data_IF_588198951106
#
_entry.id   IF_588198951106
#
_cell.length_a   1.000
_cell.length_b   1.000
_cell.length_c   1.000
_cell.angle_alpha   90.00
_cell.angle_beta   90.00
_cell.angle_gamma   90.00
#
_symmetry.space_group_name_H-M   'P 1'
#
loop_
_entity.id
_entity.type
_entity.pdbx_description
1 polymer ?
#
# COMPACT_ATOMS: atom_id res chain seq x y z
N UNK A 1 2.78 -9.83 15.35
CA UNK A 1 1.88 -10.68 14.31
C UNK A 1 0.86 -10.29 13.85
N UNK A 2 -0.39 -10.32 13.20
CA UNK A 2 -1.71 -10.25 12.88
C UNK A 2 -2.16 -11.30 13.95
N UNK A 3 -2.96 -11.12 15.39
CA UNK A 3 -3.67 -11.31 16.12
C UNK A 3 -5.04 -11.64 16.47
N UNK A 4 -5.88 -10.13 15.13
CA UNK A 4 -6.96 -10.23 15.20
C UNK A 4 -7.49 -9.83 13.79
N UNK A 5 -8.49 -9.60 13.28
CA UNK A 5 -9.21 -9.10 11.87
C UNK A 5 -10.24 -8.34 12.41
N UNK A 6 -10.73 -8.34 13.54
CA UNK A 6 -11.61 -6.70 13.75
C UNK A 6 -13.28 -7.49 13.60
N UNK A 7 -13.55 -8.68 13.00
CA UNK A 7 -14.68 -8.76 12.24
C UNK A 7 -14.47 -8.97 11.03
N UNK A 8 -13.91 -8.55 10.32
CA UNK A 8 -13.73 -9.18 8.66
C UNK A 8 -13.96 -10.19 8.86
N UNK A 9 -15.09 -10.62 7.78
CA UNK A 9 -15.74 -11.46 7.55
C UNK A 9 -16.78 -12.45 8.73
N UNK A 10 -16.34 -11.82 9.99
CA UNK A 10 -16.95 -12.17 11.26
C UNK A 10 -15.56 -12.77 12.24
N UNK A 11 -14.86 -12.93 11.50
CA UNK A 11 -13.39 -13.60 12.24
C UNK A 11 -12.92 -12.52 12.78
N UNK A 12 -12.70 -12.55 14.21
CA UNK A 12 -12.40 -11.42 15.66
C UNK A 12 -10.81 -11.91 15.54
N UNK A 13 -10.72 -12.84 16.40
CA UNK A 13 -9.46 -13.53 16.65
C UNK A 13 -9.03 -15.10 16.01
N UNK A 14 -7.26 -14.78 15.62
CA UNK A 14 -6.89 -15.73 14.97
C UNK A 14 -6.27 -16.73 16.00
N UNK A 15 -6.31 -18.07 15.82
CA UNK A 15 -5.56 -18.93 16.82
C UNK A 15 -4.00 -18.70 16.41
N UNK A 16 -3.22 -19.29 17.17
CA UNK A 16 -1.50 -19.01 17.26
C UNK A 16 -1.21 -19.41 15.94
N UNK A 17 -1.03 -20.29 15.56
CA UNK A 17 -0.78 -21.18 14.45
C UNK A 17 -1.35 -20.07 13.24
N UNK A 18 -2.43 -19.81 13.11
CA UNK A 18 -3.00 -19.33 11.87
C UNK A 18 -2.98 -17.72 11.63
N UNK A 19 -2.53 -16.94 13.09
CA UNK A 19 -2.11 -15.91 12.89
C UNK A 19 0.10 -15.50 12.37
N UNK A 20 0.29 -16.80 12.91
CA UNK A 20 1.87 -16.79 11.85
C UNK A 20 1.93 -17.13 11.00
N UNK A 21 0.68 -17.65 10.29
CA UNK A 21 0.81 -18.21 8.58
C UNK A 21 0.08 -16.82 8.16
N UNK A 22 -0.83 -16.39 8.62
CA UNK A 22 -1.18 -15.27 7.70
C UNK A 22 -0.36 -14.17 8.13
N UNK A 23 0.88 -14.29 9.12
CA UNK A 23 1.63 -12.58 9.19
C UNK A 23 2.47 -12.99 8.15
N UNK A 24 3.20 -14.27 7.95
CA UNK A 24 4.44 -14.81 6.85
C UNK A 24 3.72 -14.38 5.73
N UNK A 25 2.32 -15.13 5.44
CA UNK A 25 2.09 -14.70 4.01
C UNK A 25 1.60 -13.27 3.83
N UNK A 26 1.49 -12.02 4.32
CA UNK A 26 1.10 -11.11 4.64
C UNK A 26 2.38 -10.24 4.34
N UNK A 27 3.57 -10.85 5.02
CA UNK A 27 4.90 -10.04 4.80
C UNK A 27 5.49 -10.86 3.07
N UNK A 28 5.02 -11.85 2.66
CA UNK A 28 5.76 -12.11 1.25
C UNK A 28 5.29 -11.51 0.12
N UNK A 29 3.58 -11.57 0.16
CA UNK A 29 2.74 -10.38 -0.73
C UNK A 29 3.64 -8.95 -0.56
N UNK A 30 3.56 -8.68 0.50
CA UNK A 30 3.36 -7.16 0.56
C UNK A 30 4.81 -6.96 -0.03
N UNK A 31 6.44 -7.49 0.10
CA UNK A 31 7.44 -7.83 -0.34
C UNK A 31 7.20 -7.70 -1.68
N UNK A 32 6.60 -8.37 -2.28
CA UNK A 32 6.52 -8.66 -3.47
C UNK A 32 6.03 -8.06 -4.42
N UNK A 33 4.96 -7.46 -3.65
CA UNK A 33 3.74 -6.36 -4.91
C UNK A 33 4.55 -4.96 -4.61
N UNK A 34 5.81 -5.05 -3.51
CA UNK A 34 6.37 -3.22 -3.34
C UNK A 34 7.29 -3.46 -4.16
N UNK A 35 8.11 -4.85 -4.72
CA UNK A 35 9.22 -4.48 -5.38
C UNK A 35 8.42 -4.50 -7.05
N UNK A 36 6.88 -5.17 -7.61
CA UNK A 36 6.46 -4.85 -8.32
C UNK A 36 6.44 -3.44 -8.86
N UNK A 37 6.11 -2.46 -7.69
CA UNK A 37 5.50 -1.13 -7.75
C UNK A 37 6.73 0.17 -7.96
N UNK A 38 7.98 -0.77 -8.30
CA UNK A 38 9.03 0.01 -8.66
C UNK A 38 9.31 -0.05 -9.95
N UNK A 39 8.12 0.08 -10.91
CA UNK A 39 8.50 0.31 -12.19
C UNK A 39 8.64 1.29 -13.13
N UNK A 40 8.57 2.79 -12.53
CA UNK A 40 8.92 3.92 -12.89
C UNK A 40 9.21 5.06 -11.92
N UNK A 41 9.61 6.17 -12.37
CA UNK A 41 10.74 6.69 -11.89
C UNK A 41 9.63 7.85 -10.09
N UNK A 42 9.94 7.36 -9.24
CA UNK A 42 9.11 8.02 -8.07
C UNK A 42 8.22 7.69 -7.33
N UNK A 43 8.04 7.01 -8.50
CA UNK A 43 6.69 6.10 -7.91
C UNK A 43 6.14 5.15 -6.21
N UNK A 44 7.55 4.42 -6.16
CA UNK A 44 7.57 3.54 -5.39
C UNK A 44 8.38 4.76 -4.33
N UNK A 45 9.30 5.03 -4.28
CA UNK A 45 9.94 6.12 -3.07
C UNK A 45 8.71 6.83 -2.53
N UNK A 46 7.82 7.99 -3.55
CA UNK A 46 7.14 8.79 -3.21
C UNK A 46 5.81 8.30 -2.58
N UNK A 47 5.63 7.02 -2.36
CA UNK A 47 4.47 6.37 -1.97
C UNK A 47 4.85 5.78 -0.64
N UNK A 48 6.40 5.08 -0.17
CA UNK A 48 6.92 5.15 0.83
C UNK A 48 6.76 6.55 1.46
N UNK A 49 7.06 7.68 1.16
CA UNK A 49 7.42 8.58 1.63
C UNK A 49 5.73 8.81 2.93
N UNK A 50 4.49 8.66 1.80
CA UNK A 50 3.48 9.02 2.58
C UNK A 50 3.11 7.67 3.50
N UNK A 51 3.26 6.76 3.11
CA UNK A 51 2.91 5.75 3.70
C UNK A 51 3.50 5.85 5.26
N UNK A 52 4.93 6.15 5.26
CA UNK A 52 5.53 6.27 6.59
C UNK A 52 4.98 7.49 7.03
N UNK A 53 4.54 8.60 6.55
CA UNK A 53 3.96 9.66 7.33
C UNK A 53 2.66 9.71 7.75
N UNK A 54 1.70 8.42 7.53
CA UNK A 54 0.49 8.33 7.71
C UNK A 54 0.73 7.66 8.98
N UNK A 55 1.09 6.37 8.68
CA UNK A 55 1.84 5.42 9.91
C UNK A 55 2.36 6.85 11.57
N UNK A 56 3.83 7.19 10.68
CA UNK A 56 4.34 8.14 11.61
C UNK A 56 3.51 8.80 12.64
N UNK A 57 2.64 9.45 11.69
CA UNK A 57 1.80 10.72 12.40
C UNK A 57 0.87 10.14 13.25
N UNK A 58 0.33 9.17 12.70
CA UNK A 58 -0.36 8.13 13.62
C UNK A 58 0.05 7.38 14.76
N UNK A 59 1.36 6.85 14.84
CA UNK A 59 1.89 6.00 15.99
C UNK A 59 2.33 7.56 16.89
N UNK A 60 2.51 8.89 16.35
CA UNK A 60 3.20 9.90 16.91
C UNK A 60 1.46 10.26 18.19
N UNK A 61 0.48 10.25 17.46
CA UNK A 61 -1.00 10.51 18.29
C UNK A 61 -0.68 9.72 19.14
N UNK A 62 -0.86 7.93 18.86
CA UNK A 62 -1.00 7.38 19.96
C UNK A 62 0.01 7.22 20.88
N UNK A 63 0.55 8.19 21.21
CA UNK A 63 1.41 8.29 22.69
C UNK A 63 2.74 7.59 22.59
N UNK A 64 3.54 7.84 23.76
CA UNK A 64 5.19 7.59 23.74
C UNK A 64 5.36 6.36 24.05
N UNK A 65 4.66 5.16 23.98
CA UNK A 65 5.18 3.58 24.04
C UNK A 65 5.41 3.59 22.46
N UNK A 66 4.58 4.30 21.72
CA UNK A 66 5.11 3.99 20.20
C UNK A 66 5.94 5.20 19.13
N UNK A 67 6.60 5.97 20.11
CA UNK A 67 7.95 6.54 19.73
C UNK A 67 9.03 6.27 19.10
N UNK A 68 9.32 4.55 19.22
CA UNK A 68 10.18 3.90 17.96
C UNK A 68 10.07 4.04 17.03
N UNK A 69 8.35 3.41 16.58
CA UNK A 69 7.88 3.30 15.57
C UNK A 69 7.54 4.86 15.00
N UNK A 70 7.70 5.77 15.55
CA UNK A 70 7.95 7.30 14.45
C UNK A 70 9.23 7.63 14.20
N UNK A 71 10.34 7.58 15.13
CA UNK A 71 11.68 7.45 14.65
C UNK A 71 11.78 6.56 13.36
N UNK A 72 11.23 5.23 13.63
CA UNK A 72 11.73 4.15 12.46
C UNK A 72 10.87 5.02 11.18
N UNK A 73 9.64 5.36 11.07
CA UNK A 73 9.42 6.55 9.91
C UNK A 73 9.94 7.21 9.68
N UNK A 74 10.62 7.72 10.40
CA UNK A 74 10.97 9.01 10.06
C UNK A 74 13.04 9.41 9.14
N UNK A 75 13.39 8.02 9.35
CA UNK A 75 14.21 7.47 9.21
C UNK A 75 14.13 6.66 7.97
N UNK A 76 13.11 6.15 7.50
CA UNK A 76 12.70 5.63 6.28
C UNK A 76 11.97 6.97 5.71
N UNK A 77 11.61 7.77 5.83
CA UNK A 77 11.10 8.66 5.05
C UNK A 77 12.44 9.57 4.99
N UNK A 78 13.88 9.96 5.66
CA UNK A 78 14.75 10.44 5.31
C UNK A 78 15.90 9.80 4.19
N UNK A 79 15.79 8.57 4.55
CA UNK A 79 16.74 7.56 3.57
C UNK A 79 15.89 7.90 1.93
N UNK A 80 14.43 7.51 2.54
CA UNK A 80 13.60 7.47 0.62
C UNK A 80 13.56 9.14 0.10
N UNK A 81 13.60 9.97 0.90
CA UNK A 81 13.95 10.95 0.44
C UNK A 81 15.15 11.69 -0.08
N UNK A 82 16.47 11.06 0.11
CA UNK A 82 17.65 11.21 0.12
C UNK A 82 17.73 10.09 -1.49
N UNK A 83 17.32 9.17 -1.71
CA UNK A 83 16.93 8.54 -3.10
C UNK A 83 15.97 8.58 -3.88
N UNK A 84 14.98 9.72 -3.76
CA UNK A 84 14.53 10.53 -4.54
C UNK A 84 14.76 11.47 -5.05
N UNK A 85 15.62 12.14 -4.30
CA UNK A 85 16.83 13.13 -4.84
C UNK A 85 17.76 12.97 -6.60
N UNK A 86 17.87 11.74 -6.28
CA UNK A 86 19.17 11.21 -7.22
C UNK A 86 18.02 10.32 -8.15
N UNK A 87 17.26 9.49 -8.04
CA UNK A 87 16.18 8.85 -8.90
C UNK A 87 15.45 9.97 -9.60
N UNK A 88 15.00 11.48 -9.41
CA UNK A 88 14.02 12.29 -10.02
C UNK A 88 14.72 12.82 -10.94
N UNK A 89 16.12 12.62 -10.58
CA UNK A 89 17.39 13.74 -11.38
C UNK A 89 17.27 13.30 -12.87
N UNK A 90 16.60 14.97 -13.40
CA UNK A 90 17.33 15.00 -15.40
C UNK A 90 18.28 14.37 -15.72
N UNK A 91 19.41 14.53 -15.03
CA UNK A 91 20.67 13.94 -15.65
C UNK A 91 21.03 12.74 -15.26
N UNK A 92 21.25 11.98 -16.32
CA UNK A 92 21.57 10.71 -16.77
C UNK A 92 22.52 9.83 -15.60
N UNK A 93 23.73 11.02 -15.42
CA UNK A 93 24.83 10.44 -14.86
C UNK A 93 24.43 10.14 -12.95
N UNK A 94 23.33 11.06 -12.57
CA UNK A 94 23.02 11.05 -11.51
C UNK A 94 21.96 10.28 -11.03
N UNK A 95 21.55 9.51 -12.09
CA UNK A 95 19.92 8.72 -12.21
C UNK A 95 20.28 7.74 -11.59
N UNK A 96 19.90 7.16 -9.75
CA UNK A 96 19.66 6.07 -9.46
C UNK A 96 18.33 5.09 -9.27
N UNK A 97 18.58 3.88 -9.26
CA UNK A 97 17.49 3.09 -9.24
C UNK A 97 17.16 2.49 -8.04
N UNK A 98 16.25 1.95 -7.41
CA UNK A 98 16.36 1.44 -5.77
C UNK A 98 16.34 -0.07 -6.22
N UNK A 99 16.47 -0.87 -7.27
CA UNK A 99 16.25 -1.96 -7.20
C UNK A 99 15.49 -3.03 -6.47
N UNK A 100 15.78 -4.38 -6.81
CA UNK A 100 15.44 -5.45 -5.84
C UNK A 100 15.77 -5.89 -4.42
N UNK A 101 16.64 -5.30 -3.83
CA UNK A 101 17.00 -5.29 -2.72
C UNK A 101 16.06 -4.02 -1.45
N UNK A 102 15.96 -3.03 -2.49
CA UNK A 102 15.63 -1.36 -2.01
C UNK A 102 14.29 -1.71 -1.84
N UNK A 103 13.69 -1.90 -2.94
CA UNK A 103 11.75 -2.06 -2.72
C UNK A 103 11.44 -3.19 -2.12
N UNK A 104 12.15 -4.35 -1.65
CA UNK A 104 11.81 -5.40 -1.10
C UNK A 104 11.89 -5.36 0.71
N UNK A 105 13.31 -4.55 0.68
CA UNK A 105 13.53 -3.95 2.49
C UNK A 105 12.27 -2.89 2.57
N UNK A 106 11.54 -1.87 1.71
CA UNK A 106 10.60 -1.31 1.59
C UNK A 106 9.42 -2.09 2.20
N UNK A 107 9.39 -2.73 1.28
CA UNK A 107 8.30 -3.39 1.40
C UNK A 107 7.68 -3.91 2.58
N UNK A 108 9.17 -4.56 3.15
CA UNK A 108 9.07 -5.65 4.47
C UNK A 108 9.19 -4.60 5.51
N UNK A 109 9.83 -3.06 5.85
CA UNK A 109 9.99 -2.06 6.22
C UNK A 109 8.14 -1.94 6.92
N UNK A 110 7.50 -1.54 5.31
CA UNK A 110 5.80 -1.24 5.58
C UNK A 110 4.97 -2.18 5.88
N UNK A 111 5.27 -3.34 5.56
CA UNK A 111 4.50 -4.20 5.82
C UNK A 111 4.43 -4.75 7.91
N UNK A 112 5.63 -4.84 8.27
CA UNK A 112 6.10 -4.26 9.77
C UNK A 112 5.14 -3.27 10.36
N UNK A 113 5.22 -2.22 9.60
CA UNK A 113 4.76 -1.05 10.53
C UNK A 113 3.50 -1.10 10.43
N UNK A 114 3.13 -1.23 9.37
CA UNK A 114 1.17 -1.87 8.83
C UNK A 114 0.81 -2.55 10.39
N UNK A 115 1.51 -3.88 10.25
CA UNK A 115 1.03 -5.02 11.76
C UNK A 115 1.23 -4.69 12.88
N UNK A 116 2.42 -3.88 13.24
CA UNK A 116 2.33 -2.81 14.42
C UNK A 116 1.47 -2.49 14.41
N UNK A 117 0.94 -1.20 13.63
CA UNK A 117 -0.46 -0.24 13.67
C UNK A 117 -1.76 -1.12 13.82
N UNK A 118 -1.98 -2.34 13.25
CA UNK A 118 -2.95 -2.93 13.90
C UNK A 118 -2.87 -3.30 14.69
N UNK A 119 -2.03 -4.07 15.35
CA UNK A 119 -1.42 -5.13 17.26
C UNK A 119 -1.71 -4.30 17.71
N UNK A 120 -1.70 -2.83 17.88
CA UNK A 120 -1.79 -1.61 19.43
C UNK A 120 -3.05 -1.41 19.17
N UNK A 121 -4.17 -1.82 18.44
CA UNK A 121 -5.54 -1.57 19.12
C UNK A 121 -6.13 -2.84 18.94
N UNK A 122 -5.00 -3.94 19.47
CA UNK A 122 -6.18 -5.39 19.71
C UNK A 122 -6.08 -5.48 21.54
N UNK A 123 -4.72 -4.63 22.02
CA UNK A 123 -4.88 -4.86 23.71
C UNK A 123 -6.02 -3.45 24.33
N UNK A 124 -6.64 -3.70 24.55
CA UNK A 124 -7.96 -3.03 25.12
C UNK A 124 -7.27 -2.26 26.30
N UNK A 125 -6.79 -3.15 27.50
CA UNK A 125 -6.59 -3.17 28.54
C UNK A 125 -5.46 -2.68 28.81
N UNK A 126 -4.39 -2.14 28.37
CA UNK A 126 -3.35 -1.25 28.38
C UNK A 126 -3.42 0.01 28.97
N UNK A 127 -2.69 0.19 29.87
CA UNK A 127 -3.17 1.47 30.75
C UNK A 127 -2.59 2.54 29.74
N UNK A 128 -1.75 2.43 28.69
CA UNK A 128 -0.84 3.51 27.45
C UNK A 128 -1.72 3.63 26.47
N UNK A 129 -2.97 2.65 26.17
CA UNK A 129 -3.53 2.83 24.82
C UNK A 129 -4.48 3.60 25.18
N UNK A 130 -4.29 4.88 23.91
CA UNK A 130 -5.17 6.09 23.96
C UNK A 130 -6.82 5.03 23.44
N UNK A 131 -7.76 5.93 24.75
CA UNK A 131 -8.82 5.35 24.30
C UNK A 131 -9.67 5.58 23.11
N UNK A 132 -8.84 5.68 21.92
CA UNK A 132 -9.40 5.59 20.36
C UNK A 132 -10.12 4.15 20.04
N UNK A 133 -10.17 3.46 20.38
CA UNK A 133 -11.01 2.29 19.46
C UNK A 133 -11.27 2.35 18.06
N UNK A 134 -10.37 1.95 17.28
CA UNK A 134 -10.24 1.82 16.19
C UNK A 134 -11.06 0.80 15.46
N UNK A 135 -12.15 -0.18 15.58
CA UNK A 135 -12.10 -1.05 15.01
C UNK A 135 -11.74 -1.52 13.39
N UNK A 136 -11.66 -0.15 13.03
CA UNK A 136 -11.62 -0.02 11.57
C UNK A 136 -9.85 -0.42 11.02
N UNK A 137 -9.06 -0.44 12.24
CA UNK A 137 -7.63 -0.69 12.00
C UNK A 137 -7.06 -1.08 10.81
N UNK A 138 -7.64 -2.55 10.38
CA UNK A 138 -6.82 -3.35 9.55
C UNK A 138 -7.19 -2.67 8.65
N UNK A 139 -8.23 -2.61 8.09
CA UNK A 139 -8.80 -2.06 6.77
C UNK A 139 -8.03 -0.88 6.28
N UNK A 140 -7.72 -0.08 7.52
CA UNK A 140 -7.03 1.63 7.56
C UNK A 140 -5.69 1.28 6.97
N UNK A 141 -5.13 0.00 7.70
CA UNK A 141 -3.74 -0.50 6.91
C UNK A 141 -4.05 -0.60 5.88
N UNK A 142 -5.05 -1.68 5.07
CA UNK A 142 -5.06 -1.94 3.71
C UNK A 142 -5.17 -0.26 2.84
N UNK A 143 -5.97 0.26 3.03
CA UNK A 143 -6.16 1.37 1.98
C UNK A 143 -4.71 2.09 2.29
N UNK A 144 -4.17 2.11 3.08
CA UNK A 144 -2.88 3.09 3.54
C UNK A 144 -1.50 2.12 2.35
N UNK A 145 -1.69 1.06 1.80
CA UNK A 145 -0.88 -0.43 1.60
C UNK A 145 -1.97 -0.58 0.09
N UNK A 146 -2.88 -0.14 -0.49
CA UNK A 146 -3.57 -0.41 -1.54
C UNK A 146 -2.88 -0.59 -2.81
N UNK A 147 -2.40 0.84 -2.85
CA UNK A 147 -1.73 0.50 -4.30
C UNK A 147 -0.97 -0.71 -4.28
N UNK A 148 0.32 -1.38 -4.44
CA UNK A 148 0.82 -2.80 -4.08
C UNK A 148 0.18 -4.00 -4.10
N UNK A 149 -0.93 -4.13 -3.38
CA UNK A 149 -1.69 -4.90 -3.15
C UNK A 149 -2.56 -5.29 -4.15
N UNK A 150 -3.18 -4.12 -4.43
CA UNK A 150 -4.18 -4.03 -5.89
C UNK A 150 -3.53 -4.48 -6.94
N UNK A 151 -2.21 -3.61 -7.58
CA UNK A 151 -1.81 -3.79 -8.51
C UNK A 151 -1.40 -5.03 -8.80
N UNK A 152 -1.19 -5.47 -7.51
CA UNK A 152 -0.01 -7.35 -7.66
C UNK A 152 -1.64 -8.46 -8.05
N UNK A 153 -2.62 -8.15 -6.96
CA UNK A 153 -4.07 -8.94 -7.20
C UNK A 153 -4.63 -8.76 -8.77
N UNK A 154 -4.44 -7.38 -9.41
CA UNK A 154 -5.19 -7.14 -10.71
C UNK A 154 -4.52 -7.70 -11.54
N UNK A 155 -3.13 -8.06 -11.74
CA UNK A 155 -2.66 -8.66 -12.82
C UNK A 155 -2.61 -10.46 -12.30
N UNK A 156 -3.02 -10.83 -11.01
CA UNK A 156 -2.91 -12.22 -10.61
C UNK A 156 -4.54 -12.83 -11.71
N UNK A 157 -5.33 -11.86 -11.05
CA UNK A 157 -6.50 -11.95 -11.93
C UNK A 157 -6.94 -12.27 -13.20
N UNK A 158 -5.92 -11.14 -13.94
CA UNK A 158 -5.98 -11.23 -15.37
C UNK A 158 -5.04 -12.85 -15.92
N UNK A 159 -4.02 -12.90 -15.35
CA UNK A 159 -3.24 -13.74 -15.48
C UNK A 159 -4.17 -15.29 -15.10
N UNK A 160 -4.91 -15.26 -14.47
CA UNK A 160 -5.61 -16.59 -13.79
C UNK A 160 -6.76 -16.53 -14.51
N UNK A 161 -7.42 -15.46 -15.31
CA UNK A 161 -8.65 -15.61 -16.10
C UNK A 161 -7.85 -15.87 -17.75
N UNK A 162 -6.77 -15.51 -17.89
CA UNK A 162 -6.51 -16.07 -18.88
C UNK A 162 -5.52 -17.52 -19.35
N UNK A 163 -5.60 -17.99 -18.11
CA UNK A 163 -4.87 -19.56 -17.91
C UNK A 163 -3.53 -19.54 -17.71
N UNK A 164 -2.95 -18.16 -17.54
CA UNK A 164 -1.71 -18.36 -17.23
C UNK A 164 -1.25 -18.85 -15.83
N UNK A 165 0.44 -19.08 -15.46
CA UNK A 165 0.68 -18.97 -14.13
C UNK A 165 0.57 -17.72 -13.30
N UNK A 166 0.05 -17.38 -12.15
CA UNK A 166 0.36 -16.20 -11.61
C UNK A 166 1.67 -15.71 -11.57
N UNK A 167 2.87 -16.32 -11.47
CA UNK A 167 4.01 -16.45 -11.40
C UNK A 167 4.87 -15.26 -12.88
N UNK A 168 3.86 -15.71 -13.72
CA UNK A 168 4.85 -15.46 -15.36
C UNK A 168 5.16 -13.72 -15.24
N UNK A 169 6.05 -12.92 -15.91
CA UNK A 169 6.15 -11.86 -16.02
C UNK A 169 4.81 -11.20 -16.88
N UNK A 170 5.04 -10.22 -16.48
CA UNK A 170 3.27 -9.41 -17.17
C UNK A 170 3.91 -7.76 -16.89
N UNK A 171 3.22 -7.05 -17.92
CA UNK A 171 2.75 -6.09 -18.55
C UNK A 171 1.45 -5.05 -18.34
N UNK A 172 0.73 -5.36 -16.85
CA UNK A 172 -0.60 -5.19 -17.36
C UNK A 172 -0.56 -4.58 -15.52
N UNK A 173 0.67 -4.27 -15.48
CA UNK A 173 0.41 -2.93 -14.13
C UNK A 173 0.14 -1.62 -14.34
N UNK A 174 -0.76 -1.35 -13.35
CA UNK A 174 -1.25 0.14 -13.46
C UNK A 174 -0.49 1.37 -13.75
N UNK A 175 0.54 1.17 -13.76
CA UNK A 175 1.89 2.34 -14.37
C UNK A 175 1.91 1.71 -15.73
N UNK A 176 1.96 0.92 -16.37
CA UNK A 176 2.48 0.25 -17.71
C UNK A 176 0.93 0.62 -18.60
N UNK A 177 -0.25 0.70 -17.70
CA UNK A 177 -1.70 1.22 -18.08
C UNK A 177 -1.41 2.84 -18.76
N UNK A 178 -0.87 3.28 -17.71
CA UNK A 178 -0.66 5.02 -17.78
C UNK A 178 -0.01 5.36 -19.02
N UNK A 179 1.38 4.47 -19.28
CA UNK A 179 2.04 4.69 -20.24
C UNK A 179 1.90 4.64 -21.47
N UNK A 180 0.41 3.66 -21.79
CA UNK A 180 -0.02 3.50 -23.06
C UNK A 180 -1.20 4.50 -23.21
N UNK A 181 -1.40 5.34 -22.70
CA UNK A 181 -1.80 7.11 -22.52
C UNK A 181 -1.12 8.34 -22.72
N UNK A 182 0.48 7.85 -23.19
CA UNK A 182 0.87 8.96 -23.64
C UNK A 182 1.61 9.50 -22.60
N UNK A 183 1.56 9.19 -21.26
CA UNK A 183 1.47 9.92 -19.98
C UNK A 183 3.44 9.80 -19.80
N UNK A 184 3.77 10.58 -19.30
CA UNK A 184 5.16 10.22 -18.72
C UNK A 184 5.15 9.59 -17.91
N UNK A 185 6.38 9.23 -17.15
CA UNK A 185 6.81 8.66 -16.18
C UNK A 185 6.01 9.65 -14.79
N UNK A 186 6.75 10.93 -14.65
CA UNK A 186 6.22 12.11 -13.40
C UNK A 186 4.67 11.81 -13.88
N UNK A 187 4.29 12.31 -14.46
CA UNK A 187 2.46 12.51 -14.66
C UNK A 187 2.21 11.05 -14.34
N UNK A 188 2.62 9.86 -14.53
CA UNK A 188 1.52 9.18 -14.28
C UNK A 188 1.83 8.24 -12.62
N UNK A 189 3.18 9.08 -11.89
CA UNK A 189 3.23 8.58 -10.81
C UNK A 189 2.30 9.85 -10.12
N UNK A 190 2.04 11.10 -10.28
CA UNK A 190 1.42 11.97 -9.55
C UNK A 190 -0.12 12.07 -9.79
N UNK A 191 -0.49 11.03 -10.85
CA UNK A 191 -2.03 10.52 -10.96
C UNK A 191 -2.43 9.54 -9.75
N UNK A 192 -1.38 8.55 -10.27
CA UNK A 192 -1.23 7.35 -9.47
C UNK A 192 -1.18 7.56 -7.49
N UNK A 193 -0.02 8.67 -7.29
CA UNK A 193 -0.29 9.43 -5.76
C UNK A 193 -1.77 10.45 -5.59
N UNK A 194 -2.15 10.81 -6.34
CA UNK A 194 -3.60 11.54 -6.14
C UNK A 194 -4.51 10.87 -5.53
N UNK A 195 -4.83 9.77 -6.41
CA UNK A 195 -5.71 9.00 -6.57
C UNK A 195 -5.70 7.90 -5.09
N UNK A 196 -4.79 7.59 -4.97
CA UNK A 196 -4.19 6.72 -3.67
C UNK A 196 -4.35 7.19 -2.25
N UNK A 197 -4.09 8.70 -2.06
CA UNK A 197 -4.23 9.65 -1.53
C UNK A 197 -5.91 10.03 -1.47
N UNK A 198 -6.85 9.97 -2.39
CA UNK A 198 -8.35 10.06 -2.22
C UNK A 198 -8.55 8.80 -1.65
N UNK A 199 -7.93 7.59 -1.74
CA UNK A 199 -8.82 6.25 -1.17
C UNK A 199 -8.09 6.49 0.13
N UNK A 200 -7.14 6.85 0.53
CA UNK A 200 -6.80 6.97 2.11
C UNK A 200 -7.95 7.86 2.94
N UNK A 201 -8.20 9.07 2.13
CA UNK A 201 -9.04 10.10 2.63
C UNK A 201 -10.57 9.55 3.14
N UNK A 202 -10.98 8.48 2.16
CA UNK A 202 -12.02 8.29 2.14
C UNK A 202 -11.99 6.83 3.31
N UNK A 203 -11.07 6.28 3.34
CA UNK A 203 -11.16 5.54 4.38
C UNK A 203 -11.21 6.05 5.54
N UNK A 204 -9.96 7.17 5.84
CA UNK A 204 -10.12 8.23 7.38
C UNK A 204 -11.41 8.57 7.45
N UNK A 205 -12.63 8.92 6.45
CA UNK A 205 -13.74 9.50 7.15
C UNK A 205 -14.57 8.58 7.13
N UNK A 206 -14.69 7.04 6.66
CA UNK A 206 -15.67 6.79 7.14
C UNK A 206 -15.25 5.47 7.81
N UNK A 207 -13.89 5.67 9.01
CA UNK A 207 -13.58 4.73 9.14
C UNK A 207 -14.39 4.16 10.50
N UNK A 208 -15.30 4.83 10.99
CA UNK A 208 -16.57 4.84 12.33
C UNK A 208 -17.85 4.01 11.79
N UNK A 209 -17.35 3.91 10.28
CA UNK A 209 -18.44 2.69 9.62
C UNK A 209 -18.67 1.23 9.56
N UNK A 210 -19.30 0.59 9.52
CA UNK A 210 -19.01 -1.57 9.72
C UNK A 210 -17.83 -1.53 8.79
N UNK A 211 -16.84 -2.41 9.47
CA UNK A 211 -15.67 -2.84 8.49
C UNK A 211 -15.58 -3.78 7.65
N UNK A 212 -16.33 -4.25 7.26
CA UNK A 212 -16.47 -5.50 6.14
C UNK A 212 -17.46 -4.30 5.16
N UNK A 213 -18.22 -3.54 5.26
CA UNK A 213 -18.55 -2.18 3.82
C UNK A 213 -17.85 -1.54 3.43
N UNK A 214 -16.89 -1.25 4.40
CA UNK A 214 -15.54 -0.11 4.38
C UNK A 214 -14.48 -1.01 3.69
N UNK A 215 -13.91 -2.03 3.88
CA UNK A 215 -12.99 -2.84 2.74
C UNK A 215 -13.94 -3.06 1.80
N UNK A 216 -15.25 -3.46 1.55
CA UNK A 216 -16.19 -3.66 0.33
C UNK A 216 -15.62 -1.86 -0.62
N UNK A 217 -16.07 -0.87 0.41
CA UNK A 217 -15.55 0.71 -0.75
C UNK A 217 -14.13 0.72 -0.86
N UNK A 218 -13.46 0.19 0.13
CA UNK A 218 -11.89 0.49 -0.36
C UNK A 218 -11.29 -0.53 -1.65
N UNK A 219 -11.21 -1.13 -1.64
CA UNK A 219 -11.08 -2.39 -2.39
C UNK A 219 -12.29 -2.21 -3.76
N UNK A 220 -13.44 -1.89 -3.57
CA UNK A 220 -13.83 -1.53 -5.43
C UNK A 220 -13.40 0.06 -5.47
N UNK A 221 -13.08 1.08 -4.74
CA UNK A 221 -12.22 2.49 -5.24
C UNK A 221 -11.11 1.98 -5.83
N UNK A 222 -10.42 0.77 -5.24
CA UNK A 222 -9.05 0.63 -5.77
C UNK A 222 -8.83 -0.37 -7.19
N UNK A 223 -10.28 -1.37 -7.61
CA UNK A 223 -9.90 -1.93 -8.72
C UNK A 223 -10.60 -0.66 -9.66
N UNK A 224 -11.31 0.12 -8.93
CA UNK A 224 -11.76 1.39 -9.90
C UNK A 224 -10.55 2.31 -10.66
N UNK A 225 -9.84 2.75 -9.62
CA UNK A 225 -8.50 3.39 -10.18
C UNK A 225 -7.95 2.06 -11.19
N UNK A 226 -8.04 0.49 -10.80
CA UNK A 226 -6.70 0.01 -11.79
C UNK A 226 -7.32 0.06 -13.57
N UNK A 227 -8.56 -0.09 -13.40
CA UNK A 227 -9.11 -0.23 -14.53
C UNK A 227 -9.82 1.25 -15.34
N UNK A 228 -9.53 1.79 -14.74
CA UNK A 228 -9.92 3.38 -14.98
C UNK A 228 -9.09 3.92 -16.44
N UNK A 229 -7.60 3.86 -16.36
CA UNK A 229 -6.85 3.90 -17.34
C UNK A 229 -6.90 3.20 -18.97
N UNK A 230 -7.62 1.52 -19.16
CA UNK A 230 -7.90 1.01 -19.97
C UNK A 230 -9.01 1.33 -20.34
N UNK A 231 -10.05 1.56 -19.78
CA UNK A 231 -11.47 2.17 -20.01
C UNK A 231 -10.98 3.60 -21.11
N UNK A 232 -10.70 4.43 -20.66
CA UNK A 232 -10.08 5.83 -20.91
C UNK A 232 -9.10 5.69 -22.50
N UNK A 233 -8.57 4.52 -22.26
CA UNK A 233 -7.62 4.31 -23.70
C UNK A 233 -8.85 3.50 -24.86
N UNK A 234 -10.02 3.13 -24.35
CA UNK A 234 -10.59 2.06 -25.23
C UNK A 234 -11.53 3.53 -25.90
N UNK A 235 -11.89 4.57 -24.93
CA UNK A 235 -12.76 5.33 -25.28
C UNK A 235 -11.86 6.61 -26.36
N UNK A 236 -10.67 6.62 -26.38
CA UNK A 236 -9.92 7.41 -27.31
C UNK A 236 -9.47 6.76 -28.50
N UNK A 237 -9.19 5.52 -28.46
CA UNK A 237 -9.04 4.99 -30.09
C UNK A 237 -10.66 4.93 -30.50
N UNK A 238 -11.84 4.36 -29.64
CA UNK A 238 -12.93 4.64 -30.01
C UNK A 238 -13.19 6.11 -31.34
N UNK A 239 -12.78 7.30 -30.64
CA UNK A 239 -13.10 8.20 -31.54
C UNK A 239 -12.01 8.80 -32.64
N UNK A 240 -11.19 7.82 -32.89
CA UNK A 240 -10.48 8.00 -34.73
C UNK A 240 -10.83 7.37 -35.53
#
# INVERSE_FOLDING_TARGET
>A
RIRSLFGICGVYELSYFISILFSIITFIILINAFNLIDGIDGLAGSYSVICCLLFGVSYYRLGEYNYPLVVLSGVIIGAVLAFLYYNLSNYRTNKIFMGDTGSMLLGFLLAFTAICFIDIFIDKDLPNVPRYHLQSAPVIAVAILILPILDTLNVIVIRLANKKSPFDADKNHIHHKLLKLDLTHRRSTFYIIVYYLFIVTVAYYLRHTNINLLLLIILGLGFLGAYLPDFIYVLRNNKK
#
